data_IF_765711540643
#
_entry.id   IF_765711540643
#
_cell.length_a   1.000
_cell.length_b   1.000
_cell.length_c   1.000
_cell.angle_alpha   90.00
_cell.angle_beta   90.00
_cell.angle_gamma   90.00
#
_symmetry.space_group_name_H-M   'P 1'
#
loop_
_entity.id
_entity.type
_entity.pdbx_description
1 polymer ?
#
# COMPACT_ATOMS: atom_id res chain seq x y z
N UNK A 1 7.79 29.33 -7.00
CA UNK A 1 8.08 29.30 -5.23
C UNK A 1 7.90 27.89 -4.68
N UNK A 2 8.87 27.92 -4.07
CA UNK A 2 8.78 26.19 -3.47
C UNK A 2 7.97 26.09 -2.45
N UNK A 3 6.92 25.34 -2.74
CA UNK A 3 5.17 24.73 -2.16
C UNK A 3 6.06 23.62 -1.14
N UNK A 4 6.48 23.73 0.02
CA UNK A 4 7.03 22.66 0.74
C UNK A 4 5.79 22.34 1.94
N UNK A 5 5.86 21.06 2.02
CA UNK A 5 4.51 20.52 3.05
C UNK A 5 4.55 21.39 4.47
N UNK A 6 3.35 22.05 4.44
CA UNK A 6 2.99 22.73 5.52
C UNK A 6 2.61 21.36 7.04
N UNK A 7 4.12 21.82 7.43
CA UNK A 7 4.11 21.43 8.70
C UNK A 7 3.10 20.85 9.89
N UNK A 8 2.00 22.02 9.60
CA UNK A 8 0.85 22.36 10.38
C UNK A 8 0.02 21.04 10.54
N UNK A 9 -0.39 21.80 8.57
CA UNK A 9 -1.24 20.22 8.08
C UNK A 9 -1.17 18.48 8.28
N UNK A 10 0.68 18.49 8.00
CA UNK A 10 1.10 16.77 8.15
C UNK A 10 0.90 16.67 9.56
N UNK A 11 0.81 17.50 10.36
CA UNK A 11 1.14 17.17 12.05
C UNK A 11 -0.57 16.99 12.75
N UNK A 12 -1.28 17.66 11.82
CA UNK A 12 -3.13 17.62 11.65
C UNK A 12 -3.16 16.37 11.26
N UNK A 13 -2.77 15.97 10.32
CA UNK A 13 -3.17 14.49 9.21
C UNK A 13 -3.02 13.77 10.45
N UNK A 14 -1.24 13.41 10.87
CA UNK A 14 -0.78 12.35 12.05
C UNK A 14 -2.09 12.07 12.74
N UNK A 15 -2.30 13.44 13.47
CA UNK A 15 -3.43 13.37 14.97
C UNK A 15 -4.42 12.84 14.46
N UNK A 16 -5.27 13.49 13.56
CA UNK A 16 -6.42 12.50 13.14
C UNK A 16 -6.55 10.93 12.97
N UNK A 17 -5.50 10.58 12.10
CA UNK A 17 -5.01 9.01 11.75
C UNK A 17 -5.13 8.52 13.59
N UNK A 18 -3.87 8.68 14.28
CA UNK A 18 -3.56 8.77 15.30
C UNK A 18 -5.15 8.55 16.37
N UNK A 19 -5.85 9.31 16.41
CA UNK A 19 -7.01 9.93 17.04
C UNK A 19 -7.60 8.21 16.82
N UNK A 20 -8.23 8.43 15.16
CA UNK A 20 -9.06 7.37 14.68
C UNK A 20 -8.29 5.89 15.11
N UNK A 21 -7.19 5.60 14.89
CA UNK A 21 -7.11 4.12 15.46
C UNK A 21 -7.49 4.29 16.85
N UNK A 22 -6.79 4.75 18.03
CA UNK A 22 -7.04 4.79 19.33
C UNK A 22 -8.72 4.91 19.87
N UNK A 23 -9.48 5.17 19.10
CA UNK A 23 -10.89 5.32 19.40
C UNK A 23 -11.77 4.87 18.69
N UNK A 24 -11.74 4.44 17.35
CA UNK A 24 -11.99 3.58 16.74
C UNK A 24 -12.73 2.39 17.08
N UNK A 25 -14.01 2.17 16.94
CA UNK A 25 -14.40 0.94 17.17
C UNK A 25 -14.02 -0.82 16.17
N UNK A 26 -13.62 -0.21 15.27
CA UNK A 26 -12.85 -1.31 13.94
C UNK A 26 -11.23 -2.00 14.89
N UNK A 27 -11.16 -0.58 15.68
CA UNK A 27 -9.56 -0.73 16.16
C UNK A 27 -9.37 -1.05 17.32
N UNK A 28 -10.48 -1.78 18.46
CA UNK A 28 -10.20 -2.53 19.37
C UNK A 28 -10.43 -3.74 19.58
N UNK A 29 -9.17 -4.04 20.40
CA UNK A 29 -8.95 -5.67 20.75
C UNK A 29 -9.74 -6.49 19.85
N UNK A 30 -10.96 -6.72 20.08
CA UNK A 30 -11.86 -7.38 19.56
C UNK A 30 -12.16 -7.49 18.38
N UNK A 31 -11.85 -6.46 17.33
CA UNK A 31 -12.42 -6.28 15.90
C UNK A 31 -10.96 -6.41 15.31
N UNK A 32 -9.79 -6.20 15.82
CA UNK A 32 -8.57 -6.56 15.21
C UNK A 32 -8.29 -7.93 15.52
N UNK A 33 -8.73 -8.76 16.26
CA UNK A 33 -8.29 -10.54 16.46
C UNK A 33 -8.81 -10.88 15.01
N UNK A 34 -9.29 -10.64 14.29
CA UNK A 34 -9.86 -11.58 12.90
C UNK A 34 -9.35 -12.33 12.66
N UNK A 35 -8.08 -12.96 12.85
CA UNK A 35 -7.65 -14.65 12.48
C UNK A 35 -7.98 -15.36 13.38
N UNK A 36 -8.24 -15.35 14.20
CA UNK A 36 -9.20 -16.21 15.34
C UNK A 36 -10.25 -16.45 15.24
N UNK A 37 -11.50 -16.19 14.09
CA UNK A 37 -12.55 -16.80 13.45
C UNK A 37 -12.31 -17.13 12.22
N UNK A 38 -13.35 -16.99 10.92
CA UNK A 38 -13.09 -17.36 10.23
C UNK A 38 -12.40 -16.60 8.45
N UNK A 39 -11.74 -15.84 9.15
CA UNK A 39 -10.59 -14.34 8.50
C UNK A 39 -10.24 -15.41 7.61
N UNK A 40 -9.90 -15.16 6.43
CA UNK A 40 -8.71 -16.09 5.17
C UNK A 40 -7.47 -15.46 5.14
N UNK A 41 -7.55 -13.74 6.22
CA UNK A 41 -6.58 -13.08 5.84
C UNK A 41 -5.71 -13.30 6.98
N UNK A 42 -4.79 -14.34 7.64
CA UNK A 42 -5.47 -15.06 8.69
C UNK A 42 -3.61 -13.88 8.95
N UNK A 43 -3.43 -13.25 9.88
CA UNK A 43 -2.22 -12.24 10.32
C UNK A 43 -2.50 -10.64 9.76
N UNK A 44 -3.49 -11.09 8.98
CA UNK A 44 -3.41 -9.17 8.39
C UNK A 44 -3.89 -7.83 9.02
N UNK A 45 -5.07 -8.34 9.82
CA UNK A 45 -5.36 -7.35 10.69
C UNK A 45 -4.70 -6.85 11.47
N UNK A 46 -3.95 -8.05 12.30
CA UNK A 46 -3.36 -7.99 13.66
C UNK A 46 -1.95 -7.53 13.05
N UNK A 47 -1.40 -7.91 11.84
CA UNK A 47 0.00 -7.41 11.67
C UNK A 47 0.09 -6.14 11.51
N UNK A 48 -1.41 -5.31 10.59
CA UNK A 48 -1.27 -4.22 10.51
C UNK A 48 -1.64 -2.84 11.05
N UNK A 49 -2.36 -3.49 12.26
CA UNK A 49 -2.54 -2.87 13.65
C UNK A 49 -1.22 -2.43 14.25
N UNK A 50 -0.22 -3.80 14.26
CA UNK A 50 0.78 -3.34 15.04
C UNK A 50 1.63 -2.30 14.18
N UNK A 51 1.90 -3.06 13.03
CA UNK A 51 2.86 -1.79 12.10
C UNK A 51 2.28 -0.62 11.99
N UNK A 52 1.11 -0.16 12.62
CA UNK A 52 0.08 0.86 12.66
C UNK A 52 0.91 1.78 13.81
N UNK A 53 0.67 1.03 14.66
CA UNK A 53 0.69 1.33 16.40
C UNK A 53 1.80 1.92 16.55
N UNK A 54 3.08 1.30 15.93
CA UNK A 54 4.63 1.20 16.23
C UNK A 54 5.07 2.93 15.16
N UNK A 55 4.46 3.04 14.09
CA UNK A 55 4.88 3.98 13.11
C UNK A 55 3.94 5.02 13.95
N UNK A 56 2.85 5.68 14.57
CA UNK A 56 2.39 6.32 15.34
C UNK A 56 3.68 6.65 16.75
N UNK A 57 4.21 5.45 17.35
CA UNK A 57 4.83 6.08 18.53
C UNK A 57 6.50 5.83 17.47
N UNK A 58 7.04 5.64 16.80
CA UNK A 58 7.96 6.20 15.55
C UNK A 58 7.49 7.76 16.14
N UNK A 59 6.79 8.30 15.25
CA UNK A 59 6.68 9.58 15.54
C UNK A 59 6.43 10.28 16.67
N UNK A 60 6.09 10.15 17.98
CA UNK A 60 6.14 11.04 18.91
C UNK A 60 6.36 10.29 19.96
N UNK A 61 6.81 8.92 20.05
CA UNK A 61 6.80 8.29 21.60
C UNK A 61 5.77 7.92 22.12
N UNK A 62 4.86 7.82 22.10
CA UNK A 62 3.45 7.42 22.54
C UNK A 62 3.14 6.28 21.80
N UNK A 63 2.49 5.53 23.37
CA UNK A 63 2.03 4.14 22.59
C UNK A 63 0.35 3.74 22.76
N UNK A 64 -0.55 3.65 21.72
CA UNK A 64 -1.28 3.25 21.49
C UNK A 64 -1.85 1.75 22.25
N UNK A 65 -3.26 2.62 23.37
CA UNK A 65 -3.15 1.11 24.08
C UNK A 65 -3.55 -0.22 23.60
N UNK A 66 -4.01 -0.33 22.64
CA UNK A 66 -4.43 -1.29 22.30
C UNK A 66 -3.03 -2.05 21.62
N UNK A 67 -2.30 -1.63 21.74
CA UNK A 67 -0.91 -2.41 21.20
C UNK A 67 -0.46 -3.17 22.25
N UNK A 68 -0.38 -2.63 23.38
CA UNK A 68 -0.20 -3.60 24.52
C UNK A 68 -1.21 -4.67 24.62
N UNK A 69 -2.45 -4.08 24.59
CA UNK A 69 -3.47 -5.24 24.76
C UNK A 69 -3.16 -6.74 23.63
N UNK A 70 -3.08 -6.40 22.16
CA UNK A 70 -2.86 -7.40 21.25
C UNK A 70 -1.81 -8.43 21.59
N UNK A 71 -0.71 -7.31 21.87
CA UNK A 71 0.46 -7.95 22.21
C UNK A 71 0.52 -9.21 22.85
N UNK A 72 0.18 -8.93 24.48
CA UNK A 72 -0.03 -9.42 25.69
C UNK A 72 -1.10 -10.96 25.02
N UNK A 73 -1.97 -10.78 24.49
CA UNK A 73 -3.16 -11.74 24.12
C UNK A 73 -2.52 -12.65 22.69
N UNK A 74 -1.29 -12.40 21.85
CA UNK A 74 -0.82 -12.76 21.35
C UNK A 74 -0.80 -14.32 21.08
N UNK A 75 0.24 -15.01 21.92
CA UNK A 75 0.61 -16.15 22.30
C UNK A 75 -0.71 -17.16 22.70
N UNK A 76 -1.24 -16.62 23.62
CA UNK A 76 -2.95 -17.42 23.75
C UNK A 76 -3.72 -17.19 22.53
N UNK A 77 -3.95 -15.91 21.80
CA UNK A 77 -5.12 -16.10 20.76
C UNK A 77 -3.83 -17.20 19.61
N UNK A 78 -2.92 -17.21 19.21
CA UNK A 78 -1.98 -18.11 18.37
C UNK A 78 -1.95 -19.83 19.04
N UNK A 79 -2.00 -19.93 20.18
CA UNK A 79 -2.21 -21.18 20.81
C UNK A 79 -0.65 -21.46 21.03
N UNK A 80 0.05 -20.74 21.05
CA UNK A 80 1.73 -20.89 21.48
C UNK A 80 2.48 -20.96 19.98
N UNK A 81 1.55 -21.16 18.74
CA UNK A 81 2.34 -21.19 17.66
C UNK A 81 2.81 -20.12 17.35
N UNK A 82 2.34 -18.71 18.30
CA UNK A 82 3.12 -17.59 17.32
C UNK A 82 2.48 -17.03 15.97
N UNK A 83 2.01 -17.66 15.29
CA UNK A 83 1.39 -17.62 14.38
C UNK A 83 -0.23 -18.28 13.91
N UNK A 84 -1.04 -17.75 12.78
CA UNK A 84 -2.55 -18.10 12.74
C UNK A 84 -2.47 -19.01 11.55
N UNK A 85 -3.60 -19.70 12.07
CA UNK A 85 -3.55 -21.40 10.71
C UNK A 85 -5.27 -20.87 10.25
N UNK A 86 -4.90 -21.48 9.05
CA UNK A 86 -6.39 -21.35 8.66
C UNK A 86 -7.24 -22.41 9.28
N UNK A 87 -8.66 -22.49 9.89
CA UNK A 87 -9.32 -23.55 10.54
C UNK A 87 -9.71 -24.21 9.45
N UNK A 88 -9.87 -24.24 7.96
CA UNK A 88 -10.17 -25.05 6.95
C UNK A 88 -9.17 -25.53 6.82
N UNK A 89 -9.02 -26.99 7.33
CA UNK A 89 -8.00 -27.98 6.46
C UNK A 89 -7.89 -27.93 5.26
N UNK A 90 -6.70 -27.58 4.67
CA UNK A 90 -6.42 -27.13 3.33
C UNK A 90 -5.94 -28.63 3.09
N UNK A 91 -5.66 -29.68 3.68
CA UNK A 91 -5.60 -30.44 2.86
C UNK A 91 -3.70 -30.67 1.92
N UNK A 92 -3.10 -29.64 2.76
CA UNK A 92 -2.06 -29.35 2.32
C UNK A 92 -1.80 -28.15 0.84
N UNK A 93 -3.26 -28.00 0.21
CA UNK A 93 -3.52 -26.70 0.01
C UNK A 93 -1.83 -25.13 0.64
N UNK A 94 -1.91 -24.47 -0.45
CA UNK A 94 -1.49 -23.23 -0.12
C UNK A 94 -2.44 -22.07 -0.47
N UNK A 95 -2.71 -21.13 0.77
CA UNK A 95 -3.42 -19.73 0.57
C UNK A 95 -2.59 -18.76 0.21
N UNK A 96 -2.51 -18.24 -0.54
CA UNK A 96 -2.24 -16.40 -0.87
C UNK A 96 -2.84 -15.41 0.21
N UNK A 97 -3.59 -15.92 0.85
CA UNK A 97 -4.05 -14.53 1.38
C UNK A 97 -3.75 -15.23 3.17
N UNK A 98 -3.20 -16.00 3.53
CA UNK A 98 -2.85 -16.57 4.80
C UNK A 98 -1.16 -16.09 4.57
N UNK A 99 -0.34 -16.11 3.66
CA UNK A 99 1.02 -15.92 3.72
C UNK A 99 0.80 -14.42 3.42
N UNK A 100 0.04 -14.01 2.30
CA UNK A 100 0.01 -12.43 1.89
C UNK A 100 -0.34 -11.71 3.37
N UNK A 101 -1.37 -11.91 4.65
CA UNK A 101 -1.71 -11.67 5.77
C UNK A 101 -0.45 -11.74 6.96
N UNK A 102 0.08 -13.18 6.48
CA UNK A 102 1.57 -13.02 7.54
C UNK A 102 2.71 -12.00 7.01
N UNK A 103 2.57 -11.98 6.14
CA UNK A 103 3.72 -10.73 5.68
C UNK A 103 3.39 -9.41 6.14
N UNK A 104 2.15 -9.33 6.55
CA UNK A 104 1.83 -7.98 7.53
C UNK A 104 1.82 -8.06 8.93
N UNK A 105 1.68 -9.57 9.26
CA UNK A 105 2.25 -9.93 10.67
C UNK A 105 3.58 -9.62 10.77
N UNK A 106 4.11 -10.28 10.14
CA UNK A 106 5.84 -10.41 9.66
C UNK A 106 6.28 -8.66 9.61
N UNK A 107 5.88 -7.65 9.12
CA UNK A 107 5.86 -6.23 9.10
C UNK A 107 5.44 -5.68 10.49
N UNK A 108 4.76 -5.99 11.37
CA UNK A 108 4.44 -5.57 12.54
C UNK A 108 5.19 -5.87 13.75
N UNK A 109 5.52 -7.16 13.63
CA UNK A 109 6.40 -7.74 14.38
C UNK A 109 8.00 -7.67 14.54
N UNK A 110 8.35 -7.62 13.05
CA UNK A 110 10.00 -6.67 13.15
C UNK A 110 9.88 -5.27 13.70
N UNK A 111 9.13 -4.47 13.67
CA UNK A 111 9.11 -3.48 13.91
C UNK A 111 8.50 -2.96 15.14
N UNK A 112 8.31 -3.87 15.70
CA UNK A 112 7.85 -3.81 16.97
C UNK A 112 9.43 -4.12 18.14
N UNK A 113 10.03 -5.52 17.34
CA UNK A 113 11.24 -5.86 17.93
C UNK A 113 12.36 -4.88 17.46
N UNK A 114 12.39 -4.21 16.71
CA UNK A 114 13.49 -3.00 16.27
C UNK A 114 13.28 -1.91 17.10
N UNK A 115 11.76 -1.48 17.63
CA UNK A 115 12.03 -0.70 18.63
C UNK A 115 11.78 -0.75 19.60
N UNK A 116 11.45 -2.03 20.32
CA UNK A 116 11.69 -2.64 21.84
C UNK A 116 12.51 -3.76 21.95
N UNK A 117 13.22 -4.38 21.30
CA UNK A 117 13.99 -5.58 21.48
C UNK A 117 13.45 -6.81 21.70
N UNK A 118 12.58 -6.76 21.73
CA UNK A 118 11.12 -8.03 22.47
C UNK A 118 11.83 -9.01 21.84
N UNK A 119 11.89 -10.27 22.49
CA UNK A 119 12.27 -11.27 22.72
C UNK A 119 10.85 -12.31 21.85
N UNK A 120 9.91 -12.28 22.66
CA UNK A 120 8.46 -12.55 21.26
C UNK A 120 8.17 -12.22 20.87
N UNK A 121 8.16 -10.98 19.95
CA UNK A 121 8.18 -10.41 18.59
C UNK A 121 9.39 -11.56 17.75
N UNK A 122 10.82 -11.16 18.01
CA UNK A 122 11.60 -12.15 17.51
C UNK A 122 11.31 -13.61 17.34
N UNK A 123 10.95 -14.26 18.08
CA UNK A 123 10.38 -15.74 18.18
C UNK A 123 9.55 -15.99 17.40
N UNK A 124 8.40 -14.90 17.15
CA UNK A 124 7.32 -14.99 16.40
C UNK A 124 7.20 -14.69 14.83
N UNK A 125 8.49 -13.98 14.55
CA UNK A 125 8.99 -13.80 13.00
C UNK A 125 9.58 -15.01 12.59
N UNK A 126 10.59 -15.51 13.58
CA UNK A 126 11.07 -17.01 13.09
C UNK A 126 10.21 -17.88 13.02
N UNK A 127 8.90 -18.32 13.99
CA UNK A 127 7.99 -19.35 13.69
C UNK A 127 7.25 -18.94 12.95
N UNK A 128 6.82 -17.95 12.36
CA UNK A 128 6.00 -17.44 11.17
C UNK A 128 6.76 -18.12 9.63
N UNK A 129 7.85 -17.83 9.63
CA UNK A 129 8.65 -18.36 8.81
C UNK A 129 8.83 -19.78 8.84
N UNK A 130 9.28 -20.18 9.79
CA UNK A 130 9.48 -22.04 9.87
C UNK A 130 8.33 -22.82 9.72
N UNK A 131 6.89 -22.23 10.36
CA UNK A 131 5.70 -22.84 10.32
C UNK A 131 5.02 -22.95 9.26
N UNK A 132 5.16 -21.42 8.39
CA UNK A 132 4.15 -21.21 7.37
C UNK A 132 4.95 -21.04 6.03
N UNK A 133 6.53 -20.69 6.03
CA UNK A 133 7.04 -20.37 4.50
C UNK A 133 8.08 -21.70 4.23
N UNK A 134 8.56 -21.49 5.07
CA UNK A 134 9.95 -22.40 5.13
C UNK A 134 9.07 -24.12 4.08
N UNK A 135 8.35 -24.70 5.07
CA UNK A 135 7.86 -25.87 4.43
C UNK A 135 7.15 -25.53 2.78
N UNK A 136 7.11 -24.50 2.26
CA UNK A 136 6.46 -24.30 0.93
C UNK A 136 7.58 -23.90 -0.29
N UNK A 137 8.72 -24.19 0.52
CA UNK A 137 9.74 -23.52 -0.46
C UNK A 137 10.41 -24.58 -1.50
N UNK A 138 9.83 -25.81 -1.94
CA UNK A 138 9.80 -26.87 -2.94
C UNK A 138 8.63 -26.41 -4.15
N UNK A 139 7.69 -25.78 -3.26
CA UNK A 139 6.29 -25.31 -4.26
C UNK A 139 6.30 -24.03 -4.87
N UNK A 140 7.30 -23.41 -4.46
CA UNK A 140 7.52 -21.96 -4.97
C UNK A 140 7.36 -21.77 -6.67
N UNK A 141 8.32 -22.68 -6.80
CA UNK A 141 8.34 -22.86 -8.69
C UNK A 141 7.27 -23.24 -9.23
N UNK A 142 6.10 -24.09 -8.91
CA UNK A 142 4.58 -24.18 -9.11
C UNK A 142 3.51 -23.10 -8.79
N UNK A 143 4.26 -21.80 -8.56
CA UNK A 143 3.30 -21.26 -8.21
C UNK A 143 2.42 -20.85 -9.77
N UNK A 144 0.81 -20.75 -9.74
CA UNK A 144 0.60 -20.50 -11.44
C UNK A 144 0.43 -19.10 -12.19
N UNK A 145 1.69 -19.23 -12.67
CA UNK A 145 2.26 -17.81 -13.53
C UNK A 145 0.93 -17.28 -14.65
N UNK A 146 0.20 -18.35 -15.21
CA UNK A 146 -0.58 -18.50 -16.57
C UNK A 146 -1.88 -18.33 -15.57
N UNK A 147 -3.28 -17.67 -15.70
CA UNK A 147 -4.24 -18.10 -15.24
C UNK A 147 -5.27 -17.41 -16.43
N UNK A 148 -6.85 -17.81 -16.20
CA UNK A 148 -7.71 -17.85 -17.13
C UNK A 148 -8.17 -16.22 -16.38
N UNK A 149 -8.30 -15.37 -17.58
CA UNK A 149 -8.68 -13.93 -17.08
C UNK A 149 -9.86 -13.67 -17.10
N UNK A 150 -11.08 -15.17 -16.95
CA UNK A 150 -12.45 -14.23 -16.50
C UNK A 150 -12.23 -15.11 -14.93
N UNK A 151 -11.19 -15.78 -13.87
CA UNK A 151 -10.80 -16.04 -13.07
C UNK A 151 -10.41 -14.48 -12.34
N UNK A 152 -9.56 -13.12 -13.23
CA UNK A 152 -9.26 -12.17 -12.60
C UNK A 152 -10.34 -11.34 -12.15
N UNK A 153 -9.83 -11.03 -10.75
CA UNK A 153 -10.94 -9.33 -10.29
C UNK A 153 -12.55 -9.32 -10.07
N UNK A 154 -13.40 -10.02 -9.48
CA UNK A 154 -14.62 -9.41 -9.33
C UNK A 154 -14.78 -8.62 -7.95
N UNK A 155 -14.91 -9.19 -6.93
CA UNK A 155 -14.51 -8.55 -5.39
C UNK A 155 -13.24 -8.73 -4.51
N UNK A 156 -12.38 -7.49 -4.56
CA UNK A 156 -11.44 -7.01 -3.74
C UNK A 156 -11.34 -8.38 -2.44
N UNK A 157 -10.41 -8.85 -2.17
CA UNK A 157 -9.64 -9.57 -0.94
C UNK A 157 -10.67 -10.91 -0.91
N UNK A 158 -11.06 -11.80 -1.64
CA UNK A 158 -12.34 -12.95 -1.60
C UNK A 158 -11.59 -14.18 -2.29
N UNK A 159 -11.65 -15.32 -1.77
CA UNK A 159 -10.88 -16.36 -2.51
C UNK A 159 -11.28 -16.10 -3.27
N UNK A 160 -10.33 -16.79 -4.42
CA UNK A 160 -10.43 -17.07 -5.88
C UNK A 160 -10.70 -18.70 -6.26
N UNK A 161 -10.03 -19.02 -7.33
CA UNK A 161 -9.88 -20.40 -7.64
C UNK A 161 -8.80 -21.15 -6.97
N UNK A 162 -8.84 -22.89 -7.01
CA UNK A 162 -7.95 -23.44 -6.65
C UNK A 162 -7.30 -23.78 -8.02
N UNK A 163 -5.75 -24.05 -8.31
CA UNK A 163 -5.25 -24.08 -9.40
C UNK A 163 -3.75 -24.18 -8.60
N UNK A 164 -2.81 -26.03 -9.20
CA UNK A 164 -2.29 -26.52 -9.34
C UNK A 164 -1.62 -26.79 -7.35
N UNK A 165 -2.60 -27.23 -6.72
CA UNK A 165 -2.39 -27.03 -5.14
C UNK A 165 -2.53 -25.82 -4.07
N UNK A 166 -2.37 -24.14 -5.23
CA UNK A 166 -3.00 -22.82 -4.59
C UNK A 166 -4.24 -22.63 -4.67
N UNK A 167 -4.31 -22.26 -3.61
CA UNK A 167 -6.13 -21.26 -3.45
C UNK A 167 -5.82 -19.84 -3.48
N UNK A 168 -5.91 -19.75 -4.40
CA UNK A 168 -5.44 -17.94 -5.11
C UNK A 168 -6.86 -16.89 -4.70
N UNK A 169 -5.90 -15.52 -4.46
CA UNK A 169 -6.88 -14.65 -3.58
C UNK A 169 -7.57 -13.83 -5.61
N UNK A 170 -8.59 -13.08 -5.48
CA UNK A 170 -9.25 -12.67 -6.43
C UNK A 170 -8.32 -11.07 -6.56
N UNK A 171 -7.56 -11.11 -5.63
CA UNK A 171 -6.32 -9.84 -5.22
C UNK A 171 -5.28 -10.36 -6.28
N UNK A 172 -5.02 -10.59 -7.56
CA UNK A 172 -4.26 -11.46 -8.25
C UNK A 172 -2.79 -11.05 -8.05
N UNK A 173 -1.59 -12.18 -7.86
CA UNK A 173 -0.61 -11.87 -7.02
C UNK A 173 -0.22 -11.97 -5.52
N UNK A 174 -1.07 -12.39 -4.87
CA UNK A 174 -0.69 -11.56 -3.50
C UNK A 174 -0.16 -12.34 -2.85
N UNK A 175 0.39 -13.22 -3.25
CA UNK A 175 1.32 -14.51 -2.67
C UNK A 175 2.62 -13.54 -2.71
N UNK A 176 2.87 -12.29 -3.47
CA UNK A 176 4.40 -11.86 -3.86
C UNK A 176 4.37 -10.31 -2.64
N UNK A 177 3.27 -10.26 -1.94
CA UNK A 177 3.19 -9.25 -0.85
C UNK A 177 4.09 -10.02 0.46
N UNK A 178 4.42 -11.18 0.39
CA UNK A 178 5.51 -11.96 1.18
C UNK A 178 6.94 -11.33 1.07
N UNK A 179 7.38 -10.65 -0.24
CA UNK A 179 8.66 -10.59 -0.20
C UNK A 179 8.95 -9.39 0.49
N UNK A 180 8.09 -8.57 1.12
CA UNK A 180 8.01 -7.40 1.98
C UNK A 180 8.22 -7.90 3.43
N UNK A 181 7.35 -8.20 3.78
CA UNK A 181 7.73 -8.91 5.51
C UNK A 181 8.47 -10.33 5.64
N UNK A 182 9.01 -10.78 4.67
CA UNK A 182 10.03 -11.63 4.62
C UNK A 182 11.36 -10.76 4.97
N UNK A 183 11.36 -9.88 3.67
CA UNK A 183 12.64 -9.00 3.53
C UNK A 183 12.69 -8.10 5.10
N UNK A 184 12.04 -8.30 5.63
CA UNK A 184 12.22 -7.83 6.97
C UNK A 184 12.40 -8.67 7.84
N UNK A 185 12.00 -9.82 8.09
CA UNK A 185 12.40 -10.84 8.62
C UNK A 185 13.92 -10.84 8.80
N UNK A 186 14.24 -11.05 7.23
CA UNK A 186 15.83 -11.15 7.29
C UNK A 186 16.69 -10.04 7.84
N UNK A 187 16.08 -9.10 7.60
CA UNK A 187 16.44 -7.56 8.07
C UNK A 187 17.22 -8.06 9.81
N UNK A 188 15.97 -8.64 10.18
CA UNK A 188 15.97 -8.79 12.06
C UNK A 188 16.79 -9.54 12.26
N UNK A 189 16.80 -10.79 11.48
CA UNK A 189 17.32 -12.56 11.88
C UNK A 189 18.45 -12.80 11.15
N UNK A 190 18.64 -11.98 10.50
CA UNK A 190 20.06 -12.45 9.37
C UNK A 190 20.15 -14.00 8.94
N UNK A 191 18.45 -14.51 8.72
CA UNK A 191 18.58 -16.00 8.30
C UNK A 191 18.76 -16.09 7.18
N UNK A 192 19.43 -16.68 6.64
CA UNK A 192 19.88 -16.87 4.97
C UNK A 192 19.11 -17.94 4.31
N UNK A 193 18.38 -18.68 5.26
CA UNK A 193 17.19 -19.80 5.05
C UNK A 193 16.01 -19.07 4.20
N UNK A 194 15.59 -17.73 4.62
CA UNK A 194 14.56 -16.78 4.29
C UNK A 194 14.86 -15.92 3.00
N UNK A 195 16.21 -15.45 3.29
CA UNK A 195 16.77 -14.91 1.70
C UNK A 195 16.78 -16.11 0.43
N UNK A 196 17.19 -17.04 0.78
CA UNK A 196 16.94 -18.16 -0.21
C UNK A 196 15.60 -18.72 -1.04
N UNK A 197 14.70 -18.25 -0.09
CA UNK A 197 13.12 -18.28 -0.42
C UNK A 197 13.05 -17.12 -1.06
N UNK A 198 13.27 -15.96 -0.19
CA UNK A 198 13.20 -15.03 -1.32
C UNK A 198 13.65 -14.66 -2.18
N UNK A 199 14.60 -15.18 -3.23
CA UNK A 199 15.42 -15.81 -4.36
C UNK A 199 14.13 -16.39 -5.41
N UNK A 200 13.97 -17.81 -4.78
CA UNK A 200 12.76 -18.29 -4.96
C UNK A 200 11.86 -17.59 -5.85
N UNK A 201 11.32 -16.45 -4.68
CA UNK A 201 9.92 -16.04 -4.94
C UNK A 201 10.19 -15.12 -6.16
N UNK A 202 11.30 -14.23 -5.78
CA UNK A 202 11.98 -13.54 -7.44
C UNK A 202 11.64 -13.76 -8.71
N UNK A 203 12.33 -15.06 -8.73
CA UNK A 203 12.78 -15.85 -9.63
C UNK A 203 11.42 -16.13 -10.42
N UNK A 204 10.53 -16.47 -9.44
CA UNK A 204 8.60 -16.55 -10.22
C UNK A 204 8.25 -15.10 -10.36
N UNK A 205 8.73 -14.44 -9.69
CA UNK A 205 7.79 -13.29 -9.42
C UNK A 205 8.50 -12.17 -11.51
N UNK A 206 9.68 -12.20 -11.67
CA UNK A 206 9.98 -11.60 -12.81
C UNK A 206 9.92 -12.54 -13.62
N UNK A 207 9.05 -13.88 -13.39
CA UNK A 207 8.73 -14.33 -15.17
C UNK A 207 7.30 -13.81 -15.22
N UNK A 208 6.96 -12.87 -14.73
CA UNK A 208 4.95 -12.69 -14.51
C UNK A 208 5.20 -11.71 -15.60
N UNK A 209 4.09 -11.90 -16.72
CA UNK A 209 3.96 -10.28 -17.15
C UNK A 209 2.47 -9.68 -16.37
N UNK A 210 2.91 -8.81 -15.38
CA UNK A 210 2.23 -8.46 -14.32
C UNK A 210 0.76 -7.91 -15.18
N UNK A 211 0.95 -6.99 -16.26
CA UNK A 211 -0.02 -5.92 -16.77
C UNK A 211 -0.97 -7.22 -17.42
N UNK A 212 -0.52 -8.05 -18.19
CA UNK A 212 -1.15 -9.22 -18.62
C UNK A 212 -1.88 -10.19 -17.92
N UNK A 213 -1.49 -10.44 -16.95
CA UNK A 213 -1.84 -10.92 -15.46
C UNK A 213 -3.09 -10.48 -14.71
N UNK A 214 -2.99 -8.82 -15.03
CA UNK A 214 -3.84 -8.33 -13.87
C UNK A 214 -3.51 -8.63 -12.88
N UNK A 215 -2.60 -8.08 -12.54
CA UNK A 215 -1.91 -8.22 -11.08
C UNK A 215 -2.05 -7.21 -10.35
N UNK A 216 -2.59 -7.02 -8.89
CA UNK A 216 -3.09 -6.15 -8.13
C UNK A 216 -1.55 -4.83 -7.85
N UNK A 217 -2.14 -4.09 -7.99
CA UNK A 217 -0.55 -3.06 -7.83
C UNK A 217 -0.12 -2.64 -6.65
N UNK A 218 -1.09 -2.88 -6.00
CA UNK A 218 -0.42 -2.87 -4.33
C UNK A 218 0.31 -4.00 -4.02
N UNK A 219 0.28 -5.34 -4.76
CA UNK A 219 0.86 -6.76 -4.21
C UNK A 219 2.04 -6.08 -4.88
N UNK A 220 2.37 -5.84 -6.77
CA UNK A 220 3.39 -5.59 -6.85
C UNK A 220 4.71 -4.21 -6.03
N UNK A 221 3.53 -3.45 -5.75
CA UNK A 221 4.54 -2.10 -5.10
C UNK A 221 5.49 -2.82 -4.20
N UNK A 222 4.55 -3.48 -3.10
CA UNK A 222 4.51 -4.50 -1.38
C UNK A 222 6.03 -5.11 -1.88
N UNK A 223 6.04 -5.90 -3.29
CA UNK A 223 7.26 -6.79 -3.73
C UNK A 223 8.34 -5.89 -3.94
N UNK A 224 8.29 -4.52 -4.39
CA UNK A 224 9.24 -3.71 -4.92
C UNK A 224 9.72 -3.13 -3.57
N UNK A 225 9.03 -2.90 -2.24
CA UNK A 225 8.92 -2.41 -1.44
C UNK A 225 10.44 -3.68 -0.45
N UNK A 226 10.10 -4.52 -0.48
CA UNK A 226 10.98 -5.39 -0.24
C UNK A 226 12.27 -5.88 -0.91
N UNK A 227 12.04 -5.55 -2.38
CA UNK A 227 13.36 -5.88 -3.27
C UNK A 227 14.32 -4.43 -2.59
N UNK A 228 13.87 -3.05 -2.75
CA UNK A 228 14.93 -2.36 -1.64
C UNK A 228 14.99 -2.57 -0.85
N UNK A 229 13.96 -3.01 0.17
CA UNK A 229 15.20 -3.45 1.55
C UNK A 229 16.29 -4.62 1.30
N UNK A 230 15.82 -5.49 0.66
CA UNK A 230 17.11 -6.93 0.58
C UNK A 230 18.58 -5.89 -0.35
N UNK A 231 18.53 -5.59 -1.38
CA UNK A 231 18.96 -4.14 -1.75
C UNK A 231 19.87 -3.18 -0.78
N UNK A 232 19.60 -2.73 0.04
CA UNK A 232 20.45 -2.27 1.30
C UNK A 232 20.92 -2.91 1.78
N UNK A 233 20.24 -4.31 2.23
CA UNK A 233 20.98 -5.56 2.85
C UNK A 233 22.44 -5.97 2.82
N UNK A 234 22.28 -6.49 1.18
CA UNK A 234 22.92 -7.11 0.37
C UNK A 234 24.40 -6.48 -0.55
N UNK A 235 23.40 -4.74 -1.02
CA UNK A 235 24.52 -4.33 -1.90
C UNK A 235 24.07 -4.88 -3.55
N UNK A 236 23.05 -5.96 -3.79
CA UNK A 236 23.19 -6.97 -4.60
C UNK A 236 22.02 -6.24 -5.85
N UNK A 237 22.70 -5.24 -6.51
CA UNK A 237 21.88 -4.92 -8.22
C UNK A 237 20.53 -5.53 -8.63
N UNK A 238 21.02 -6.23 -8.66
CA UNK A 238 19.76 -7.56 -9.20
C UNK A 238 18.02 -6.84 -8.34
N UNK A 239 18.29 -6.66 -6.87
CA UNK A 239 17.26 -6.23 -6.29
C UNK A 239 17.02 -4.73 -6.29
N UNK A 240 17.78 -3.73 -6.83
CA UNK A 240 17.35 -2.65 -6.96
C UNK A 240 16.70 -2.35 -8.29
N UNK A 241 17.53 -2.81 -9.52
CA UNK A 241 17.08 -3.09 -11.00
C UNK A 241 15.42 -3.83 -11.05
N UNK A 242 15.34 -4.82 -9.88
CA UNK A 242 13.72 -5.27 -10.34
C UNK A 242 13.03 -4.45 -9.88
N UNK A 243 13.21 -3.59 -8.53
CA UNK A 243 12.23 -2.46 -8.18
C UNK A 243 12.14 -1.53 -9.03
N UNK A 244 13.28 -1.35 -9.72
CA UNK A 244 12.89 -0.25 -10.43
C UNK A 244 12.13 -0.13 -11.99
N UNK A 245 12.11 -1.53 -12.27
CA UNK A 245 11.66 -1.79 -13.54
C UNK A 245 10.21 -2.12 -13.35
N UNK A 246 9.30 -2.73 -11.49
CA UNK A 246 8.26 -2.61 -11.01
C UNK A 246 7.73 -1.29 -11.49
N UNK A 247 8.83 -0.35 -10.31
CA UNK A 247 8.04 0.86 -10.65
C UNK A 247 8.37 1.64 -11.98
N UNK A 248 9.05 1.52 -12.68
CA UNK A 248 8.67 2.25 -13.90
C UNK A 248 6.90 1.53 -14.65
N UNK A 249 6.96 0.11 -14.78
CA UNK A 249 5.52 -0.23 -14.91
C UNK A 249 4.90 0.57 -14.16
N UNK A 250 4.87 0.83 -13.23
CA UNK A 250 3.98 1.25 -12.45
C UNK A 250 3.61 2.62 -12.62
N UNK A 251 4.13 3.20 -13.42
CA UNK A 251 4.26 5.04 -13.83
C UNK A 251 3.61 4.88 -14.71
N UNK A 252 4.09 4.41 -15.68
CA UNK A 252 3.80 3.75 -17.00
C UNK A 252 1.94 3.52 -16.68
N UNK A 253 1.45 2.43 -16.57
CA UNK A 253 0.66 1.98 -16.66
C UNK A 253 -0.43 1.58 -15.32
N UNK A 254 0.00 2.10 -14.18
CA UNK A 254 -0.67 1.08 -12.90
C UNK A 254 -0.83 2.47 -12.34
N UNK A 255 -0.20 4.03 -12.44
CA UNK A 255 -0.90 5.26 -11.89
C UNK A 255 -1.12 6.07 -12.76
N UNK A 256 -2.62 6.17 -11.84
CA UNK A 256 -3.30 7.54 -12.58
C UNK A 256 -3.29 8.69 -12.78
N UNK A 257 -4.50 9.68 -13.29
CA UNK A 257 -3.40 11.25 -13.68
C UNK A 257 -3.68 12.09 -12.42
N UNK A 258 -4.36 11.45 -11.90
CA UNK A 258 -4.28 12.24 -9.83
C UNK A 258 -3.40 11.43 -9.01
N UNK A 259 -2.33 10.94 -9.61
CA UNK A 259 -1.00 10.62 -9.06
C UNK A 259 -1.48 9.36 -7.97
N UNK A 260 -2.75 8.57 -7.77
CA UNK A 260 -3.38 7.62 -7.15
C UNK A 260 -3.05 6.21 -8.51
N UNK A 261 -3.59 5.16 -8.05
CA UNK A 261 -3.39 3.87 -8.73
C UNK A 261 -4.47 3.30 -9.34
N UNK A 262 -4.41 2.58 -10.34
CA UNK A 262 -5.83 1.48 -10.60
C UNK A 262 -5.70 0.45 -9.44
N UNK A 263 -6.83 0.10 -8.74
CA UNK A 263 -6.17 -1.28 -8.52
C UNK A 263 -5.59 -2.52 -8.82
N UNK A 264 -6.29 -3.34 -9.99
CA UNK A 264 -5.33 -3.98 -11.24
C UNK A 264 -4.92 -3.91 -12.48
N UNK A 265 -3.73 -4.16 -13.17
CA UNK A 265 -2.91 -3.48 -14.02
C UNK A 265 -4.03 -3.77 -15.12
N UNK A 266 -4.23 -2.65 -15.96
CA UNK A 266 -5.38 -2.87 -17.56
C UNK A 266 -6.64 -2.44 -16.80
N UNK A 267 -6.92 -2.85 -15.82
CA UNK A 267 -8.28 -2.40 -15.22
C UNK A 267 -9.09 -1.07 -14.85
N UNK A 268 -8.54 -0.27 -16.15
CA UNK A 268 -9.47 0.84 -15.69
C UNK A 268 -10.41 1.44 -15.21
N UNK A 269 -11.22 0.42 -15.30
CA UNK A 269 -12.70 0.11 -14.81
C UNK A 269 -13.01 -0.22 -12.93
N UNK A 270 -11.51 -0.59 -12.27
CA UNK A 270 -11.16 -0.23 -11.40
C UNK A 270 -11.10 0.91 -10.21
N UNK A 271 -11.26 0.78 -8.43
CA UNK A 271 -10.82 1.84 -8.27
C UNK A 271 -9.39 2.11 -7.31
N UNK A 272 -9.38 2.96 -6.79
CA UNK A 272 -7.83 3.00 -6.11
C UNK A 272 -8.30 2.48 -4.65
N UNK A 273 -6.35 2.26 -4.78
CA UNK A 273 -6.21 1.63 -3.60
C UNK A 273 -5.11 2.01 -2.80
N UNK A 274 -5.44 2.93 -1.70
CA UNK A 274 -5.03 3.60 -0.93
C UNK A 274 -3.21 3.03 -0.18
N UNK A 275 -3.63 1.64 -0.52
CA UNK A 275 -2.71 1.00 0.34
C UNK A 275 -1.16 1.19 -0.81
N UNK A 276 -1.33 0.80 -2.00
CA UNK A 276 -0.76 1.15 -2.96
C UNK A 276 -0.01 2.68 -3.43
N UNK A 277 -1.46 3.29 -3.21
CA UNK A 277 -0.67 4.76 -3.07
C UNK A 277 0.55 5.61 -2.19
N UNK A 278 0.56 4.73 -0.61
CA UNK A 278 1.38 4.59 0.03
C UNK A 278 2.67 4.04 0.11
N UNK A 279 2.37 2.80 -0.82
CA UNK A 279 3.60 2.07 -1.07
C UNK A 279 4.35 2.69 -2.27
N UNK A 280 3.58 3.15 -3.18
CA UNK A 280 4.26 3.90 -4.55
C UNK A 280 5.33 5.27 -4.12
N UNK A 281 4.55 5.95 -2.97
CA UNK A 281 5.44 6.74 -2.14
C UNK A 281 6.17 6.63 -1.37
N UNK A 282 6.56 5.22 -1.00
CA UNK A 282 7.79 5.03 0.03
C UNK A 282 9.32 4.29 -1.24
N UNK A 283 8.25 3.77 -2.23
CA UNK A 283 9.05 3.56 -3.51
C UNK A 283 10.08 4.29 -4.12
N UNK A 284 9.16 5.32 -4.13
CA UNK A 284 9.47 6.85 -5.01
C UNK A 284 10.90 7.08 -3.87
N UNK A 285 10.67 7.35 -2.82
CA UNK A 285 11.52 8.17 -1.59
C UNK A 285 12.67 7.29 -1.65
N UNK A 286 12.57 6.03 -1.84
CA UNK A 286 13.81 4.94 -1.46
C UNK A 286 14.51 4.92 -2.38
N UNK A 287 14.11 5.04 -3.77
CA UNK A 287 14.81 5.22 -5.03
C UNK A 287 15.52 6.39 -5.12
N UNK A 288 14.45 7.18 -4.84
CA UNK A 288 15.58 8.69 -4.90
C UNK A 288 16.82 8.99 -3.78
N UNK A 289 16.36 8.43 -2.69
CA UNK A 289 17.53 7.97 -1.82
C UNK A 289 18.69 6.98 -2.40
N UNK A 290 18.75 5.91 -3.00
CA UNK A 290 19.46 5.21 -3.47
C UNK A 290 20.49 5.63 -4.83
N UNK A 291 19.71 6.38 -5.72
CA UNK A 291 19.87 6.65 -6.71
C UNK A 291 20.46 7.75 -7.09
N UNK A 292 19.82 8.97 -5.86
CA UNK A 292 20.12 10.41 -6.13
C UNK A 292 19.39 11.16 -7.26
N UNK A 293 18.94 10.34 -8.49
CA UNK A 293 17.42 10.74 -9.41
C UNK A 293 16.46 11.39 -9.03
N UNK A 294 16.42 12.83 -9.13
CA UNK A 294 15.49 13.71 -8.95
C UNK A 294 13.98 13.59 -9.68
N UNK A 295 14.18 12.82 -10.28
CA UNK A 295 12.61 12.60 -10.97
C UNK A 295 11.67 11.48 -9.91
N UNK A 296 12.77 10.69 -9.04
CA UNK A 296 12.04 9.65 -8.26
C UNK A 296 10.95 10.69 -7.04
N UNK A 297 12.39 11.69 -6.49
CA UNK A 297 12.04 12.61 -5.40
C UNK A 297 10.45 13.36 -6.24
N UNK A 298 10.75 14.23 -7.37
CA UNK A 298 10.07 14.78 -8.06
C UNK A 298 8.41 13.86 -7.55
N UNK A 299 8.39 12.52 -8.30
CA UNK A 299 7.19 11.78 -8.44
C UNK A 299 6.77 11.65 -7.04
N UNK A 300 7.77 11.46 -5.12
CA UNK A 300 7.30 11.20 -4.40
C UNK A 300 6.06 12.46 -3.99
N UNK A 301 6.88 13.46 -4.33
CA UNK A 301 6.40 14.73 -4.15
C UNK A 301 5.00 14.86 -4.58
N UNK A 302 4.78 14.40 -5.96
CA UNK A 302 3.29 14.65 -6.48
C UNK A 302 2.27 13.47 -5.63
N UNK A 303 3.04 12.22 -5.74
CA UNK A 303 2.22 11.51 -5.15
C UNK A 303 1.40 11.63 -3.72
N UNK A 304 2.52 12.45 -2.77
CA UNK A 304 2.21 13.03 -1.93
C UNK A 304 0.72 14.21 -1.55
N UNK A 305 1.14 14.85 -2.70
CA UNK A 305 0.40 16.43 -3.00
C UNK A 305 -1.17 16.17 -3.33
N UNK A 306 -1.05 14.75 -3.90
CA UNK A 306 -2.09 14.49 -4.88
C UNK A 306 -3.01 13.11 -4.58
N UNK A 307 -2.29 11.64 -4.88
CA UNK A 307 -2.97 10.71 -4.66
C UNK A 307 -2.50 10.30 -2.91
N UNK A 308 -2.27 10.78 -2.05
CA UNK A 308 -1.50 10.50 -1.09
C UNK A 308 -2.42 11.88 0.03
N UNK A 309 -2.51 12.83 -0.13
CA UNK A 309 -3.49 13.91 0.33
C UNK A 309 -5.01 13.79 0.27
N UNK A 310 -5.15 13.62 -0.77
CA UNK A 310 -6.94 13.24 -0.62
C UNK A 310 -7.54 11.86 -0.33
N UNK A 311 -6.90 10.71 -0.53
CA UNK A 311 -6.78 9.33 0.29
C UNK A 311 -7.35 9.59 1.81
N UNK A 312 -6.92 10.53 2.62
CA UNK A 312 -7.56 10.68 3.84
C UNK A 312 -8.79 11.20 4.47
N UNK A 313 -9.59 10.41 5.03
CA UNK A 313 -10.90 10.67 5.52
C UNK A 313 -11.11 11.61 6.61
N UNK A 314 -12.23 12.77 6.76
CA UNK A 314 -12.36 13.46 7.82
C UNK A 314 -12.55 12.65 9.09
N UNK A 315 -12.94 11.18 9.31
CA UNK A 315 -12.93 10.58 10.25
C UNK A 315 -11.35 10.08 10.49
N UNK A 316 -10.13 10.44 9.83
CA UNK A 316 -8.72 10.21 9.62
C UNK A 316 -8.38 8.92 9.17
N UNK A 317 -9.51 7.93 8.76
CA UNK A 317 -9.18 6.41 8.24
C UNK A 317 -8.89 7.05 6.66
N UNK A 318 -8.69 6.41 5.66
CA UNK A 318 -8.38 6.04 4.44
C UNK A 318 -9.82 4.93 3.98
N UNK A 319 -9.44 5.95 2.27
CA UNK A 319 -10.88 5.34 1.27
C UNK A 319 -10.41 5.33 0.16
N UNK A 320 -11.50 4.69 -0.73
CA UNK A 320 -11.24 4.20 -2.21
C UNK A 320 -11.92 5.10 -2.71
N UNK A 321 -10.94 5.35 -3.53
CA UNK A 321 -11.94 6.83 -4.92
C UNK A 321 -12.17 6.10 -6.44
N UNK A 322 -12.84 6.64 -7.05
CA UNK A 322 -13.15 6.46 -8.65
C UNK A 322 -11.31 6.87 -9.32
N UNK A 323 -11.31 5.49 -9.90
CA UNK A 323 -9.97 6.13 -10.63
C UNK A 323 -10.27 6.88 -12.16
N UNK A 324 -9.57 8.19 -12.32
CA UNK A 324 -9.76 8.59 -13.55
C UNK A 324 -8.17 8.40 -14.20
N UNK A 325 -8.28 8.09 -15.47
CA UNK A 325 -6.97 7.74 -16.65
C UNK A 325 -7.45 8.03 -17.94
N UNK A 326 -6.76 7.94 -18.90
CA UNK A 326 -6.93 8.60 -20.32
C UNK A 326 -7.64 7.53 -20.98
N UNK A 327 -8.73 6.59 -20.15
CA UNK A 327 -9.55 6.27 -20.86
C UNK A 327 -10.87 6.03 -20.47
N UNK A 328 -10.38 7.07 -19.15
CA UNK A 328 -11.92 8.00 -18.82
C UNK A 328 -11.97 8.24 -17.29
N UNK A 329 -13.53 7.74 -16.53
CA UNK A 329 -13.60 7.67 -15.32
C UNK A 329 -14.05 6.17 -14.88
N UNK A 330 -13.34 5.70 -14.04
CA UNK A 330 -13.90 4.13 -13.64
C UNK A 330 -15.97 4.36 -12.87
N UNK A 331 -16.32 3.02 -13.98
CA UNK A 331 -17.84 3.27 -13.30
C UNK A 331 -17.90 2.35 -12.37
N UNK A 332 -16.87 1.18 -12.04
CA UNK A 332 -16.82 0.09 -10.88
C UNK A 332 -16.51 1.13 -9.85
N UNK A 333 -17.34 1.46 -9.11
CA UNK A 333 -17.44 2.11 -7.75
C UNK A 333 -17.71 1.04 -6.42
N UNK A 334 -16.70 0.51 -6.09
CA UNK A 334 -16.38 0.09 -4.80
C UNK A 334 -15.91 1.52 -3.90
N UNK A 335 -16.40 2.43 -4.33
CA UNK A 335 -16.27 3.43 -3.04
C UNK A 335 -16.57 3.17 -1.52
N UNK A 336 -15.37 3.06 -0.84
CA UNK A 336 -14.91 3.13 0.68
C UNK A 336 -14.45 4.54 0.80
N UNK A 337 -15.67 4.75 2.27
CA UNK A 337 -15.78 6.06 2.75
C UNK A 337 -14.65 5.82 3.29
N UNK A 338 -14.23 4.53 4.08
CA UNK A 338 -13.12 4.09 4.95
C UNK A 338 -12.81 2.23 4.61
N UNK A 339 -11.73 2.19 4.03
CA UNK A 339 -11.46 0.71 3.87
C UNK A 339 -10.46 0.29 5.85
N UNK A 340 -11.15 0.62 6.32
CA UNK A 340 -10.80 0.27 7.88
C UNK A 340 -10.52 -1.00 8.28
N UNK A 341 -10.38 -2.19 7.05
CA UNK A 341 -9.67 -3.85 7.45
C UNK A 341 -8.14 -3.88 6.61
N UNK A 342 -7.59 -2.37 6.13
CA UNK A 342 -6.47 -2.63 5.41
C UNK A 342 -5.88 -0.86 5.56
N UNK A 343 -6.52 -0.41 4.72
CA UNK A 343 -5.99 1.14 4.16
C UNK A 343 -5.46 2.08 5.37
N UNK A 344 -6.45 2.43 6.28
CA UNK A 344 -6.61 3.02 7.47
C UNK A 344 -5.59 3.07 8.24
N UNK A 345 -4.66 1.79 8.34
CA UNK A 345 -3.66 0.95 9.09
C UNK A 345 -2.39 1.65 8.17
N UNK A 346 -2.40 1.43 7.15
CA UNK A 346 -1.51 1.66 6.25
C UNK A 346 -1.22 3.08 5.99
N UNK A 347 -2.26 3.99 5.72
CA UNK A 347 -1.93 5.41 6.05
C UNK A 347 -0.84 5.75 7.61
N UNK A 348 -1.03 5.28 8.81
CA UNK A 348 -0.01 5.64 9.81
C UNK A 348 1.36 5.43 9.09
N UNK A 349 1.81 3.88 8.45
CA UNK A 349 3.33 4.10 8.23
C UNK A 349 3.28 5.11 6.92
N UNK A 350 2.54 5.39 5.95
CA UNK A 350 2.62 6.49 5.02
C UNK A 350 2.92 7.69 5.42
N UNK A 351 2.04 8.14 6.76
CA UNK A 351 2.47 9.25 7.50
C UNK A 351 3.49 9.42 8.26
N UNK A 352 4.13 8.34 8.83
CA UNK A 352 5.49 8.78 9.71
C UNK A 352 6.53 8.52 8.35
N UNK A 353 6.37 7.88 7.73
CA UNK A 353 7.53 7.69 6.60
C UNK A 353 7.06 9.02 5.20
N UNK A 354 6.25 9.92 5.38
CA UNK A 354 5.98 11.51 4.78
C UNK A 354 6.95 12.15 5.57
N UNK A 355 6.89 11.93 7.18
CA UNK A 355 7.29 13.11 8.63
C UNK A 355 8.52 12.74 8.33
N UNK A 356 8.97 11.94 8.36
CA UNK A 356 10.81 10.70 8.26
C UNK A 356 11.03 11.81 6.75
N UNK A 357 10.79 11.69 5.79
CA UNK A 357 11.23 12.56 4.59
C UNK A 357 10.97 14.09 3.99
N UNK A 358 9.86 14.80 5.30
CA UNK A 358 9.48 15.90 4.81
C UNK A 358 10.12 17.29 4.05
N UNK A 359 11.58 17.22 3.98
CA UNK A 359 12.23 17.54 3.67
C UNK A 359 12.75 17.53 1.77
N UNK A 360 12.10 16.15 1.34
CA UNK A 360 12.15 15.46 0.21
C UNK A 360 10.79 15.96 -0.51
N UNK A 361 9.41 15.84 0.46
CA UNK A 361 8.18 16.41 -0.43
C UNK A 361 7.81 17.68 -0.42
N UNK A 362 8.80 18.61 -1.23
CA UNK A 362 8.48 20.17 -1.87
C UNK A 362 8.59 19.56 -3.50
N UNK A 363 7.55 20.16 -4.40
CA UNK A 363 6.96 20.48 -4.98
C UNK A 363 7.92 22.33 -5.69
N UNK A 364 9.00 21.63 -6.68
CA UNK A 364 9.27 22.93 -8.18
C UNK A 364 8.44 22.74 -9.03
N UNK A 365 8.65 24.02 -9.58
CA UNK A 365 7.59 24.20 -10.56
C UNK A 365 7.31 23.09 -11.78
N UNK A 366 6.08 21.88 -12.30
CA UNK A 366 6.56 21.53 -12.53
C UNK A 366 6.36 21.52 -14.44
N UNK A 367 6.79 22.39 -15.15
CA UNK A 367 7.22 22.47 -16.40
C UNK A 367 5.44 22.45 -17.06
N UNK A 368 6.11 21.81 -18.20
CA UNK A 368 4.90 21.81 -19.23
C UNK A 368 3.81 20.69 -18.62
N UNK A 369 2.35 21.16 -18.10
CA UNK A 369 1.28 20.27 -18.38
C UNK A 369 1.22 18.68 -18.52
N UNK A 370 1.50 17.73 -18.33
CA UNK A 370 0.92 16.39 -18.94
C UNK A 370 -0.29 16.42 -19.37
N UNK A 371 -0.88 16.40 -20.64
CA UNK A 371 -1.53 16.56 -21.56
C UNK A 371 -2.11 14.92 -22.39
N UNK A 372 -3.48 14.67 -21.90
CA UNK A 372 -3.59 13.53 -22.85
C UNK A 372 -4.67 13.74 -23.35
N UNK A 373 -5.27 12.96 -24.27
CA UNK A 373 -6.02 12.88 -25.67
C UNK A 373 -7.81 13.44 -25.01
N UNK A 374 -8.02 13.08 -23.22
CA UNK A 374 -9.10 13.25 -22.85
C UNK A 374 -9.65 14.37 -21.79
N UNK A 375 -8.52 15.35 -21.88
CA UNK A 375 -8.34 16.61 -21.25
C UNK A 375 -8.04 16.47 -19.79
N UNK A 376 -7.65 15.09 -19.14
CA UNK A 376 -6.43 15.03 -17.92
C UNK A 376 -4.55 15.95 -18.00
N UNK A 377 -4.71 17.02 -17.52
CA UNK A 377 -3.42 17.71 -17.45
C UNK A 377 -2.95 18.55 -15.77
N UNK A 378 -2.18 18.65 -16.04
CA UNK A 378 -1.03 19.38 -14.61
C UNK A 378 -0.93 20.93 -15.50
N UNK A 379 -1.04 21.55 -13.85
CA UNK A 379 -0.47 22.81 -14.18
C UNK A 379 0.01 22.80 -12.70
N UNK A 380 1.55 23.30 -12.64
CA UNK A 380 2.37 22.89 -11.30
C UNK A 380 1.91 21.56 -10.94
N UNK A 381 1.44 21.80 -9.25
CA UNK A 381 0.92 20.55 -8.43
C UNK A 381 -0.56 20.37 -8.52
N UNK A 382 -1.17 20.75 -9.61
CA UNK A 382 -2.81 20.65 -9.74
C UNK A 382 -3.12 19.95 -11.17
N UNK A 383 -3.55 18.70 -10.30
CA UNK A 383 -4.41 18.21 -12.04
C UNK A 383 -5.47 18.28 -11.75
N UNK A 384 -6.01 18.77 -12.89
CA UNK A 384 -7.44 19.02 -13.81
C UNK A 384 -7.61 17.59 -14.48
N UNK A 385 -8.89 17.37 -14.35
CA UNK A 385 -10.02 16.27 -14.66
C UNK A 385 -10.61 16.82 -15.54
N UNK A 386 -10.80 16.51 -17.21
CA UNK A 386 -12.62 16.13 -17.92
C UNK A 386 -12.72 15.05 -18.53
N UNK A 387 -13.40 14.28 -17.60
CA UNK A 387 -14.02 12.82 -17.68
C UNK A 387 -15.18 12.94 -18.60
N UNK A 388 -15.98 13.63 -18.68
CA UNK A 388 -17.60 13.69 -19.12
C UNK A 388 -17.75 15.24 -19.97
N UNK A 389 -18.65 15.59 -20.59
CA UNK A 389 -19.27 17.02 -20.88
C UNK A 389 -19.50 17.96 -19.92
N UNK A 390 -19.61 17.38 -18.61
CA UNK A 390 -20.19 18.28 -17.74
C UNK A 390 -18.94 18.41 -16.58
N UNK A 391 -19.07 19.66 -16.32
CA UNK A 391 -18.18 20.48 -14.88
C UNK A 391 -19.02 19.91 -13.83
N UNK A 392 -18.40 18.88 -13.27
CA UNK A 392 -18.74 18.56 -11.82
C UNK A 392 -17.43 18.59 -10.95
N UNK A 393 -17.61 19.77 -9.85
CA UNK A 393 -16.65 19.30 -8.80
C UNK A 393 -16.61 18.13 -7.65
N UNK A 394 -15.65 17.64 -8.56
CA UNK A 394 -15.29 16.49 -7.24
C UNK A 394 -15.14 16.51 -5.70
N UNK A 395 -15.80 16.28 -4.73
CA UNK A 395 -15.86 16.33 -3.39
C UNK A 395 -14.53 17.33 -3.09
N UNK A 396 -14.63 18.36 -2.41
CA UNK A 396 -13.25 18.91 -2.12
C UNK A 396 -13.02 17.96 -0.62
N UNK A 397 -12.39 17.53 -0.62
CA UNK A 397 -12.00 16.77 0.92
C UNK A 397 -11.28 17.94 1.56
N UNK A 398 -12.28 18.65 2.90
CA UNK A 398 -11.62 19.51 3.67
C UNK A 398 -11.96 18.95 4.99
N UNK A 399 -11.01 18.35 5.60
CA UNK A 399 -10.76 18.48 7.24
C UNK A 399 -10.40 19.19 8.30
N UNK A 400 -11.14 18.91 9.15
CA UNK A 400 -10.65 19.61 10.15
C UNK A 400 -9.97 19.27 11.80
N UNK A 401 -8.86 19.40 12.15
CA UNK A 401 -7.99 19.05 13.30
C UNK A 401 -7.56 19.89 14.14
N UNK A 402 -8.66 20.15 15.06
CA UNK A 402 -7.78 20.99 15.86
C UNK A 402 -8.14 22.91 15.63
N UNK A 403 -9.06 23.20 14.76
CA UNK A 403 -9.22 24.38 13.94
C UNK A 403 -8.43 24.50 12.79
N UNK A 404 -7.70 23.14 12.63
CA UNK A 404 -6.52 23.71 11.21
C UNK A 404 -7.33 22.88 10.10
N UNK A 405 -7.51 23.64 8.70
CA UNK A 405 -8.35 22.84 8.07
C UNK A 405 -7.32 22.00 7.01
N UNK A 406 -7.71 20.62 6.38
CA UNK A 406 -7.01 19.94 6.19
C UNK A 406 -7.46 19.96 4.41
N UNK A 407 -7.01 20.70 3.26
CA UNK A 407 -7.57 20.34 2.35
C UNK A 407 -6.25 20.01 1.33
N UNK A 408 -7.07 19.15 0.43
CA UNK A 408 -5.95 18.54 -0.77
C UNK A 408 -5.44 19.21 -1.03
N UNK A 409 -3.93 19.49 -1.81
CA UNK A 409 -3.64 20.65 -2.49
C UNK A 409 -3.77 19.78 -4.14
N UNK A 410 -4.37 18.82 -4.36
CA UNK A 410 -4.77 18.26 -5.43
C UNK A 410 -6.31 19.11 -5.21
N UNK A 411 -6.91 19.77 -6.63
CA UNK A 411 -8.01 19.76 -6.74
C UNK A 411 -8.83 19.07 -8.19
N UNK A 412 -9.55 17.99 -8.60
CA UNK A 412 -9.66 17.82 -9.71
C UNK A 412 -11.11 18.28 -9.90
N UNK A 413 -11.52 18.20 -11.20
CA UNK A 413 -12.57 18.78 -11.82
C UNK A 413 -13.38 17.75 -13.08
N UNK A 414 -14.67 17.68 -13.38
CA UNK A 414 -14.91 17.07 -14.15
C UNK A 414 -15.63 18.71 -15.15
N UNK A 415 -14.75 18.70 -16.24
CA UNK A 415 -14.99 19.88 -16.71
C UNK A 415 -15.80 19.84 -18.70
N UNK A 416 -16.52 20.41 -18.39
CA UNK A 416 -16.66 20.37 -20.34
C UNK A 416 -15.36 20.61 -20.70
N UNK A 417 -15.89 19.03 -21.99
CA UNK A 417 -14.84 18.45 -23.27
C UNK A 417 -14.30 20.16 -23.79
N UNK A 418 -15.00 21.20 -23.81
CA UNK A 418 -14.72 22.40 -24.79
C UNK A 418 -14.23 23.14 -23.90
N UNK A 419 -14.42 23.22 -22.77
CA UNK A 419 -13.47 24.18 -21.60
C UNK A 419 -12.60 24.05 -21.33
N UNK A 420 -11.47 22.50 -21.80
CA UNK A 420 -10.56 22.14 -21.94
C UNK A 420 -9.57 22.42 -23.24
N UNK A 421 -10.27 22.27 -24.15
CA UNK A 421 -9.87 22.68 -25.77
C UNK A 421 -9.66 24.15 -25.71
N UNK A 422 -10.08 25.51 -24.75
CA UNK A 422 -10.39 26.80 -24.86
C UNK A 422 -9.06 27.43 -23.95
N UNK A 423 -8.97 26.91 -22.84
CA UNK A 423 -8.28 27.07 -22.17
C UNK A 423 -7.04 26.44 -21.61
N UNK A 424 -5.85 26.52 -22.51
CA UNK A 424 -4.52 25.99 -22.00
C UNK A 424 -3.91 26.45 -21.05
N UNK A 425 -4.36 27.49 -20.68
CA UNK A 425 -3.67 28.89 -19.35
C UNK A 425 -4.48 28.87 -18.01
N UNK A 426 -6.11 28.42 -17.74
CA UNK A 426 -6.60 29.18 -16.60
C UNK A 426 -8.04 28.35 -16.25
N UNK A 427 -7.38 26.97 -15.44
CA UNK A 427 -8.74 27.04 -14.12
C UNK A 427 -8.16 26.65 -13.25
N UNK A 428 -8.12 27.90 -12.59
CA UNK A 428 -7.93 28.17 -11.45
C UNK A 428 -9.19 27.93 -10.75
N UNK A 429 -9.20 26.61 -9.92
CA UNK A 429 -10.45 26.30 -9.21
C UNK A 429 -10.12 27.23 -7.71
N UNK A 430 -11.11 27.94 -7.60
CA UNK A 430 -10.92 28.46 -6.08
C UNK A 430 -11.80 28.08 -4.97
#
# INVERSE_FOLDING_TARGET
MIEKINDTELSARITLNKDRLTTGDKYQLDALLRSVGSYSWKGDMEGRALLAFMSHYKIDGSIIPCMNELYEVFEEKTCGRLYFVENADLNGLVSEQQLAGHSWLLRGLCEHYECFGDELSLRAVKAVFEGLYLPLKDKIAGYPIERNKSEEGGVSGSHGVLVDGWVLSTDTGTFFMSIDGLSHAYAVTGDERIKDFLDRMLCVFNKIDKVGLRMQTHCTLTAARGMLRLYGLTGDNTYLEGAKAVYDIYVDSGMTYTYENINWWGRHDSWTEPCAIVDSLMVALELYKITGEEHYRQMAARIFANGFATLQRDNGGAGTDTVVTSEGESVLAAKMYEAWFCCTMRLAEGLWYAQKNRELLYCESFGTPKKDARGVYMDGDIVYACVSGEAEKYVEKTVCVDGIKLSPIVKYYKLPKEALMQSKQQIILK
#
